data_IF_044320085595
#
_entry.id   IF_044320085595
#
_cell.length_a   1.000
_cell.length_b   1.000
_cell.length_c   1.000
_cell.angle_alpha   90.00
_cell.angle_beta   90.00
_cell.angle_gamma   90.00
#
_symmetry.space_group_name_H-M   'P 1'
#
loop_
_entity.id
_entity.type
_entity.pdbx_description
1 polymer ?
#
# COMPACT_ATOMS: atom_id res chain seq x y z
N UNK A 1 13.04 -15.74 22.06
CA UNK A 1 12.30 -15.99 20.68
C UNK A 1 12.02 -17.52 20.54
N UNK A 2 13.60 -17.95 19.88
CA UNK A 2 13.34 -19.24 19.52
C UNK A 2 12.58 -20.20 20.02
N UNK A 3 13.69 -20.22 21.73
CA UNK A 3 13.05 -21.18 22.91
C UNK A 3 11.89 -21.04 23.10
N UNK A 4 11.49 -19.57 23.61
CA UNK A 4 10.34 -19.34 24.17
C UNK A 4 9.24 -20.11 23.23
N UNK A 5 9.29 -19.53 22.07
CA UNK A 5 7.68 -20.43 20.94
C UNK A 5 7.67 -22.20 21.09
N UNK A 6 9.49 -22.30 21.45
CA UNK A 6 9.13 -24.28 21.36
C UNK A 6 8.11 -24.45 22.87
N UNK A 7 9.16 -23.80 23.88
CA UNK A 7 8.59 -24.00 25.20
C UNK A 7 6.74 -23.47 25.64
N UNK A 8 6.32 -22.09 24.85
CA UNK A 8 5.21 -22.59 24.83
C UNK A 8 4.63 -22.95 23.85
N UNK A 9 4.82 -23.47 22.81
CA UNK A 9 4.26 -24.95 22.38
C UNK A 9 4.14 -25.97 23.20
N UNK A 10 5.15 -26.38 23.74
CA UNK A 10 5.40 -27.60 24.68
C UNK A 10 4.25 -27.29 25.67
N UNK A 11 4.06 -26.28 26.50
CA UNK A 11 3.08 -26.19 27.52
C UNK A 11 2.13 -26.11 27.09
N UNK A 12 1.49 -25.18 26.15
CA UNK A 12 0.18 -25.19 25.59
C UNK A 12 -0.56 -26.50 25.02
N UNK A 13 0.47 -27.64 24.34
CA UNK A 13 -0.41 -28.86 23.88
C UNK A 13 0.15 -29.59 25.07
N UNK A 14 0.79 -29.97 26.08
CA UNK A 14 0.76 -30.99 27.34
C UNK A 14 -0.28 -30.84 28.07
N UNK A 15 -1.10 -32.33 28.73
CA UNK A 15 -2.30 -32.04 29.66
C UNK A 15 -1.32 -31.75 30.63
N UNK A 16 -2.11 -30.96 31.69
CA UNK A 16 -2.20 -31.05 33.01
C UNK A 16 -1.25 -32.21 33.43
N UNK A 17 -0.17 -32.19 34.42
CA UNK A 17 0.62 -33.50 35.28
C UNK A 17 1.24 -33.96 33.84
N UNK A 18 1.41 -33.30 32.69
CA UNK A 18 2.07 -33.73 31.74
C UNK A 18 3.92 -33.63 32.05
N UNK A 19 5.02 -33.99 31.16
CA UNK A 19 6.25 -33.87 31.19
C UNK A 19 6.70 -33.16 29.99
N UNK A 20 7.85 -32.20 30.01
CA UNK A 20 8.25 -31.67 29.43
C UNK A 20 9.98 -31.49 29.48
N UNK A 21 10.73 -32.02 28.85
CA UNK A 21 12.02 -31.88 29.24
C UNK A 21 12.80 -30.78 27.69
N UNK A 22 13.62 -30.65 28.05
CA UNK A 22 14.70 -29.44 27.14
C UNK A 22 16.02 -29.99 27.91
N UNK A 23 16.95 -31.00 26.58
CA UNK A 23 18.05 -31.32 26.38
C UNK A 23 18.82 -30.18 25.32
N UNK A 24 20.07 -29.88 25.95
CA UNK A 24 20.87 -29.19 25.12
C UNK A 24 22.45 -29.73 25.25
N UNK A 25 22.72 -30.19 24.58
CA UNK A 25 24.61 -31.35 23.87
C UNK A 25 24.98 -29.94 23.11
N UNK A 26 26.30 -29.48 23.38
CA UNK A 26 27.15 -29.02 22.92
C UNK A 26 28.31 -29.94 22.16
N UNK A 27 29.28 -29.98 21.26
CA UNK A 27 29.94 -29.99 20.60
C UNK A 27 30.87 -29.68 19.86
N UNK A 28 32.51 -29.45 19.62
CA UNK A 28 33.25 -28.37 18.93
C UNK A 28 32.87 -27.89 17.68
N UNK A 29 31.55 -28.72 16.95
CA UNK A 29 31.39 -28.29 15.88
C UNK A 29 29.39 -27.72 15.80
N UNK A 30 28.78 -28.11 16.87
CA UNK A 30 27.26 -27.78 16.64
C UNK A 30 27.00 -27.96 18.21
N UNK A 31 25.48 -27.06 18.68
CA UNK A 31 24.81 -27.17 19.55
C UNK A 31 23.79 -27.67 18.84
N UNK A 32 23.33 -28.43 20.01
CA UNK A 32 22.05 -29.50 19.63
C UNK A 32 20.83 -29.25 20.90
N UNK A 33 20.01 -28.72 20.31
CA UNK A 33 18.91 -28.34 21.50
C UNK A 33 17.71 -29.85 21.29
N UNK A 34 17.35 -30.34 22.26
CA UNK A 34 15.93 -30.72 21.81
C UNK A 34 15.22 -30.68 23.11
N UNK A 35 13.82 -30.18 23.08
CA UNK A 35 12.68 -30.26 23.05
C UNK A 35 11.66 -31.30 23.36
N UNK A 36 11.02 -31.91 24.13
CA UNK A 36 10.34 -33.01 23.91
C UNK A 36 9.24 -32.77 25.18
N UNK A 37 7.95 -33.60 24.67
CA UNK A 37 7.01 -32.92 25.43
C UNK A 37 6.03 -34.52 25.10
N UNK A 38 5.18 -34.53 26.40
CA UNK A 38 4.55 -35.84 26.07
C UNK A 38 2.71 -35.83 25.63
N UNK A 39 2.57 -34.46 25.19
CA UNK A 39 1.10 -33.61 24.87
C UNK A 39 0.40 -34.63 23.70
N UNK A 40 -0.36 -33.93 23.06
CA UNK A 40 -1.52 -34.27 22.10
C UNK A 40 -0.53 -35.13 20.75
N UNK A 41 0.67 -34.33 20.55
CA UNK A 41 1.33 -34.81 19.33
C UNK A 41 0.58 -34.31 18.42
N UNK A 42 0.98 -34.65 16.99
CA UNK A 42 1.28 -34.07 15.53
C UNK A 42 0.41 -35.10 14.40
N UNK A 43 -0.65 -35.03 14.14
CA UNK A 43 -1.24 -35.52 13.21
C UNK A 43 -0.57 -35.78 11.85
N UNK A 44 -0.25 -37.23 11.13
CA UNK A 44 0.38 -37.39 10.32
C UNK A 44 -0.07 -36.72 9.18
N UNK A 45 -1.14 -36.23 8.79
CA UNK A 45 -1.64 -34.96 7.64
C UNK A 45 -1.20 -33.81 8.17
N UNK A 46 -0.91 -33.44 8.97
CA UNK A 46 -0.31 -31.75 9.60
C UNK A 46 0.93 -31.82 9.46
N UNK A 47 1.86 -32.74 9.53
CA UNK A 47 3.38 -33.25 9.39
C UNK A 47 4.22 -32.14 8.60
N UNK A 48 3.56 -32.05 7.22
CA UNK A 48 4.19 -31.53 6.02
C UNK A 48 3.76 -30.17 6.28
N UNK A 49 2.50 -29.48 6.89
CA UNK A 49 2.80 -27.74 7.10
C UNK A 49 3.02 -27.34 8.36
N UNK A 50 3.35 -27.90 9.46
CA UNK A 50 3.79 -27.21 10.69
C UNK A 50 4.90 -26.29 10.78
N UNK A 51 5.74 -26.06 9.12
CA UNK A 51 6.62 -25.30 9.18
C UNK A 51 7.10 -24.24 7.93
N UNK A 52 5.61 -24.74 6.98
CA UNK A 52 5.47 -24.40 5.47
C UNK A 52 4.48 -22.90 5.51
N UNK A 53 3.10 -23.02 6.43
CA UNK A 53 2.10 -22.18 6.04
C UNK A 53 1.77 -21.60 8.12
N UNK A 54 1.06 -20.70 8.14
CA UNK A 54 0.39 -20.76 9.41
C UNK A 54 -0.70 -21.66 9.16
N UNK A 55 -0.54 -22.33 10.23
CA UNK A 55 -0.56 -23.74 10.08
C UNK A 55 -1.08 -24.30 11.67
N UNK A 56 -2.38 -24.66 11.89
CA UNK A 56 -3.08 -24.94 13.32
C UNK A 56 -3.86 -26.50 12.84
N UNK A 57 -3.33 -28.04 13.66
CA UNK A 57 -3.54 -28.64 13.65
C UNK A 57 -4.82 -28.89 13.44
N UNK A 58 -5.09 -29.76 13.52
CA UNK A 58 -6.97 -30.14 13.99
C UNK A 58 -7.35 -30.38 15.29
N UNK A 59 -6.06 -31.13 15.64
CA UNK A 59 -6.25 -31.65 17.18
C UNK A 59 -6.03 -30.82 17.93
N UNK A 60 -5.47 -29.75 17.36
CA UNK A 60 -4.89 -28.24 18.16
C UNK A 60 -5.84 -27.42 18.25
N UNK A 61 -7.22 -27.20 17.08
CA UNK A 61 -7.85 -26.31 17.02
C UNK A 61 -9.29 -27.10 18.40
N UNK A 62 -8.97 -27.86 18.38
CA UNK A 62 -10.16 -28.61 19.22
C UNK A 62 -9.71 -28.11 20.42
N UNK A 63 -8.67 -28.14 21.38
CA UNK A 63 -8.07 -27.38 22.07
C UNK A 63 -8.76 -26.44 22.37
N UNK A 64 -9.10 -25.73 23.56
CA UNK A 64 -9.48 -24.19 24.28
C UNK A 64 -7.82 -23.24 24.28
N UNK A 65 -7.27 -23.77 23.41
CA UNK A 65 -5.84 -23.05 23.94
C UNK A 65 -5.73 -22.36 22.42
N UNK A 66 -5.80 -20.77 22.98
CA UNK A 66 -5.63 -20.15 21.87
C UNK A 66 -4.06 -19.77 21.54
N UNK A 67 -4.11 -19.78 20.16
CA UNK A 67 -2.51 -19.57 19.21
C UNK A 67 -2.57 -19.72 17.60
N UNK A 68 -1.87 -19.03 17.31
CA UNK A 68 -1.77 -18.37 15.85
C UNK A 68 -1.85 -19.04 14.42
N UNK A 69 -0.98 -19.88 14.82
CA UNK A 69 -0.26 -21.21 13.88
C UNK A 69 1.16 -20.80 13.82
N UNK A 70 2.22 -19.66 14.26
CA UNK A 70 2.60 -18.38 13.99
C UNK A 70 4.33 -19.15 14.18
N UNK A 71 4.21 -19.91 15.59
CA UNK A 71 5.46 -19.89 16.38
C UNK A 71 6.14 -20.96 15.68
N UNK A 72 5.83 -21.47 15.26
CA UNK A 72 6.71 -22.91 14.71
C UNK A 72 7.95 -22.36 13.39
N UNK A 73 6.73 -21.64 12.96
CA UNK A 73 7.62 -21.14 11.22
C UNK A 73 8.16 -20.07 11.37
N UNK A 74 8.34 -19.03 12.39
CA UNK A 74 9.07 -18.03 12.86
C UNK A 74 10.50 -18.84 13.68
N UNK A 75 10.26 -20.45 14.16
CA UNK A 75 11.28 -21.14 15.13
C UNK A 75 12.24 -21.55 13.30
N UNK A 76 11.65 -21.90 12.53
CA UNK A 76 12.40 -22.50 11.31
C UNK A 76 12.83 -21.39 10.72
N UNK A 77 12.68 -19.82 10.41
CA UNK A 77 13.29 -18.68 9.76
C UNK A 77 14.46 -18.47 10.79
N UNK A 78 14.36 -18.77 11.94
CA UNK A 78 15.19 -18.19 13.45
C UNK A 78 16.69 -19.53 13.50
N UNK A 79 16.21 -20.40 12.69
CA UNK A 79 17.11 -21.83 12.50
C UNK A 79 17.71 -21.49 11.62
N UNK A 80 17.29 -21.17 10.18
CA UNK A 80 17.51 -21.24 8.82
C UNK A 80 18.67 -19.63 9.06
N UNK A 81 18.10 -18.28 9.44
CA UNK A 81 19.17 -17.29 9.62
C UNK A 81 20.07 -17.88 10.71
N UNK A 82 20.55 -18.59 11.44
CA UNK A 82 21.62 -19.09 12.02
C UNK A 82 22.17 -20.20 11.59
N UNK A 83 21.88 -20.65 10.26
CA UNK A 83 22.72 -21.81 9.56
C UNK A 83 22.59 -23.06 10.10
N UNK A 84 21.50 -23.04 11.20
CA UNK A 84 21.13 -24.40 11.86
C UNK A 84 20.07 -25.46 10.57
N UNK A 85 19.63 -26.14 11.52
CA UNK A 85 18.24 -27.26 11.09
C UNK A 85 17.98 -27.77 11.95
N UNK A 86 16.36 -27.54 12.01
CA UNK A 86 15.27 -28.14 12.81
C UNK A 86 14.44 -29.37 12.12
N UNK A 87 14.38 -30.35 12.93
CA UNK A 87 13.83 -31.42 12.96
C UNK A 87 12.69 -32.11 13.97
N UNK A 88 11.59 -32.79 13.45
CA UNK A 88 10.90 -33.48 14.83
C UNK A 88 10.58 -34.91 14.48
N UNK A 89 10.03 -35.37 15.70
CA UNK A 89 9.61 -36.66 15.56
C UNK A 89 8.21 -36.54 16.59
N UNK A 90 7.21 -36.95 16.27
CA UNK A 90 5.70 -36.84 17.33
C UNK A 90 5.24 -37.96 16.88
N UNK A 91 4.31 -38.57 17.48
CA UNK A 91 2.77 -39.56 16.98
C UNK A 91 1.67 -38.80 18.22
N UNK A 92 0.43 -38.90 17.32
CA UNK A 92 -0.87 -38.05 17.95
C UNK A 92 -1.08 -39.27 19.04
N UNK A 93 -1.33 -38.04 20.78
CA UNK A 93 -1.80 -38.96 21.26
C UNK A 93 0.04 -39.40 22.37
N UNK A 94 0.97 -39.26 22.03
CA UNK A 94 2.21 -39.47 22.44
C UNK A 94 2.72 -38.55 22.44
N UNK A 95 2.62 -37.30 22.10
CA UNK A 95 3.88 -36.02 22.22
C UNK A 95 4.78 -35.49 21.16
N UNK A 96 5.26 -34.80 21.43
CA UNK A 96 6.47 -34.31 20.39
C UNK A 96 7.71 -34.12 20.50
N UNK A 97 8.45 -34.94 19.83
CA UNK A 97 10.24 -33.85 20.08
C UNK A 97 10.55 -33.54 19.21
N UNK A 98 10.99 -32.00 19.16
CA UNK A 98 11.98 -30.85 18.42
C UNK A 98 13.48 -31.19 18.55
N UNK A 99 14.29 -30.59 17.69
CA UNK A 99 16.02 -31.06 17.65
C UNK A 99 15.85 -29.95 16.88
N UNK A 100 16.63 -29.36 17.46
CA UNK A 100 17.03 -27.89 16.66
C UNK A 100 18.99 -27.95 16.65
N UNK A 101 19.40 -28.41 15.77
CA UNK A 101 21.03 -28.11 15.20
C UNK A 101 21.26 -27.25 15.08
N UNK A 102 21.85 -26.17 15.54
CA UNK A 102 23.05 -24.72 15.15
C UNK A 102 24.20 -25.21 15.03
N UNK A 103 24.88 -24.62 14.28
CA UNK A 103 27.11 -24.48 13.91
C UNK A 103 27.08 -23.78 15.16
N UNK A 104 28.10 -24.40 15.61
CA UNK A 104 28.69 -23.39 16.59
C UNK A 104 30.02 -22.98 15.95
N UNK A 105 29.83 -21.35 16.00
CA UNK A 105 31.28 -20.46 15.80
C UNK A 105 32.29 -20.12 16.96
N UNK A 106 33.00 -20.38 16.63
CA UNK A 106 34.29 -19.90 17.21
C UNK A 106 35.06 -18.90 17.57
N UNK A 107 34.10 -17.79 16.73
CA UNK A 107 35.07 -16.49 16.89
C UNK A 107 34.05 -15.92 18.22
N UNK A 108 34.79 -15.43 18.98
CA UNK A 108 34.12 -14.73 20.05
C UNK A 108 34.05 -13.34 19.34
N UNK A 109 33.00 -12.91 19.25
CA UNK A 109 32.55 -11.60 19.10
C UNK A 109 32.44 -10.71 19.80
N UNK A 110 33.82 -9.50 19.99
CA UNK A 110 33.77 -8.43 20.60
C UNK A 110 32.61 -8.13 20.76
N UNK A 111 32.14 -7.51 21.76
CA UNK A 111 30.88 -6.77 22.15
C UNK A 111 31.08 -5.50 21.75
N UNK A 112 30.28 -5.55 20.09
CA UNK A 112 30.31 -4.20 19.91
C UNK A 112 29.49 -3.26 20.56
N UNK A 113 30.46 -2.19 21.34
CA UNK A 113 29.56 -0.95 22.22
C UNK A 113 28.93 0.32 20.56
N UNK A 114 27.58 0.22 20.64
CA UNK A 114 27.11 1.12 20.35
C UNK A 114 27.42 2.06 21.01
N UNK A 115 28.30 2.95 21.00
CA UNK A 115 28.37 4.58 21.08
C UNK A 115 28.80 4.88 19.71
N UNK A 116 27.60 6.57 20.04
CA UNK A 116 27.50 7.39 18.98
C UNK A 116 28.41 8.11 17.55
N UNK A 117 28.46 7.86 16.89
CA UNK A 117 29.30 8.56 15.88
C UNK A 117 28.70 9.80 15.40
N UNK A 118 27.71 10.85 16.03
CA UNK A 118 27.82 12.16 15.78
C UNK A 118 28.73 13.59 16.06
N UNK A 119 29.25 13.54 14.75
CA UNK A 119 30.32 14.84 14.61
C UNK A 119 31.09 14.63 13.73
N UNK A 120 31.13 15.94 13.17
CA UNK A 120 32.03 16.59 12.45
C UNK A 120 32.53 15.84 10.65
N UNK A 121 31.30 17.24 10.12
CA UNK A 121 31.60 17.68 8.85
C UNK A 121 31.40 18.86 8.28
N UNK A 122 31.39 19.94 9.26
CA UNK A 122 31.62 21.16 8.42
C UNK A 122 32.20 21.73 7.92
N UNK A 123 31.66 22.38 6.49
CA UNK A 123 32.88 23.53 6.07
C UNK A 123 33.05 23.39 4.89
N UNK A 124 32.31 23.66 3.58
CA UNK A 124 32.88 24.84 2.80
C UNK A 124 31.82 25.40 1.79
N UNK A 125 30.88 26.66 2.02
CA UNK A 125 30.46 27.52 0.66
C UNK A 125 31.32 27.31 -0.33
N UNK A 126 30.74 27.11 -1.69
CA UNK A 126 30.99 28.28 -2.82
C UNK A 126 29.44 27.90 -3.64
N UNK A 127 28.92 29.48 -3.84
CA UNK A 127 27.84 30.02 -4.53
C UNK A 127 27.75 29.09 -6.17
N UNK A 128 26.41 29.22 -6.41
CA UNK A 128 25.50 29.48 -7.41
C UNK A 128 25.50 28.54 -8.73
N UNK A 129 24.53 27.94 -8.44
CA UNK A 129 23.33 27.71 -9.67
C UNK A 129 22.46 27.44 -9.42
N UNK A 130 20.85 27.56 -9.82
CA UNK A 130 20.10 27.66 -9.27
C UNK A 130 19.06 26.22 -9.28
N UNK A 131 19.19 26.09 -7.86
CA UNK A 131 18.59 24.79 -7.21
C UNK A 131 17.39 24.17 -8.01
N UNK A 132 17.47 23.36 -9.09
CA UNK A 132 16.34 22.60 -9.43
C UNK A 132 16.11 21.72 -8.26
N UNK A 133 15.28 21.77 -7.70
CA UNK A 133 14.95 20.66 -6.56
C UNK A 133 14.60 19.47 -7.04
N UNK A 134 15.48 18.99 -6.94
CA UNK A 134 15.39 17.28 -6.96
C UNK A 134 15.28 16.86 -5.64
N UNK A 135 13.75 16.98 -5.04
CA UNK A 135 12.97 16.49 -3.94
C UNK A 135 12.79 14.94 -5.01
N UNK A 136 13.92 14.09 -4.69
CA UNK A 136 13.35 12.36 -5.05
C UNK A 136 12.32 12.45 -3.69
N UNK A 137 10.89 12.19 -4.39
CA UNK A 137 10.09 11.56 -2.93
C UNK A 137 10.74 10.05 -2.11
N UNK A 138 11.14 10.28 -1.30
CA UNK A 138 11.43 9.03 0.02
C UNK A 138 11.14 7.88 -0.43
N UNK A 139 10.07 7.32 -0.91
CA UNK A 139 9.47 6.34 -1.09
C UNK A 139 8.27 5.96 -2.33
N UNK A 140 8.51 6.12 -3.72
CA UNK A 140 7.89 6.10 -4.46
C UNK A 140 6.61 4.66 -4.39
N UNK A 141 6.96 3.42 -3.70
CA UNK A 141 6.26 1.88 -3.27
C UNK A 141 4.43 2.73 -2.92
N UNK A 142 3.54 1.98 -3.43
CA UNK A 142 2.42 1.54 -2.45
C UNK A 142 2.74 2.01 -0.81
N UNK A 143 2.02 2.68 -0.44
CA UNK A 143 1.42 2.49 1.22
C UNK A 143 0.53 1.01 1.91
N UNK A 144 1.02 0.10 2.63
CA UNK A 144 0.12 -0.38 3.26
C UNK A 144 -0.05 -0.12 4.57
N UNK A 145 -1.39 -0.04 5.02
CA UNK A 145 -1.26 -0.34 6.65
C UNK A 145 -1.83 -1.53 7.02
N UNK A 146 -1.05 -2.27 8.06
CA UNK A 146 -1.14 -3.60 8.76
C UNK A 146 -1.80 -2.92 10.33
N UNK A 147 -2.44 -2.97 10.40
CA UNK A 147 -3.57 -3.18 12.05
C UNK A 147 -3.47 -5.03 12.12
N UNK A 148 -2.32 -5.00 13.23
CA UNK A 148 -2.55 -6.43 14.43
C UNK A 148 -2.35 -6.48 15.50
N UNK A 149 -3.15 -6.39 16.62
CA UNK A 149 -2.65 -6.41 17.87
C UNK A 149 -1.98 -7.28 18.26
N UNK A 150 -1.63 -8.42 17.76
CA UNK A 150 -0.25 -9.27 18.11
C UNK A 150 0.84 -9.13 17.72
N UNK A 151 1.99 -8.54 18.30
CA UNK A 151 3.46 -8.08 18.34
C UNK A 151 4.16 -8.72 17.14
N UNK A 152 4.00 -10.12 17.49
CA UNK A 152 5.06 -11.22 16.42
C UNK A 152 4.30 -11.40 15.18
N UNK A 153 2.95 -11.12 14.54
CA UNK A 153 2.50 -11.26 13.41
C UNK A 153 2.65 -10.51 13.18
N UNK A 154 2.54 -8.66 13.65
CA UNK A 154 2.49 -7.86 13.42
C UNK A 154 3.68 -7.06 12.39
N UNK A 155 4.78 -7.90 13.20
CA UNK A 155 6.37 -7.65 12.88
C UNK A 155 6.28 -8.75 11.41
N UNK A 156 5.91 -10.16 11.95
CA UNK A 156 6.09 -10.76 10.76
C UNK A 156 5.24 -10.41 9.32
N UNK A 157 4.47 -10.18 9.35
CA UNK A 157 3.87 -9.15 8.37
C UNK A 157 4.34 -8.00 7.96
N UNK A 158 4.88 -7.00 8.46
CA UNK A 158 5.88 -5.99 8.26
C UNK A 158 7.11 -6.55 7.36
N UNK A 159 7.80 -7.40 7.87
CA UNK A 159 9.11 -8.17 7.02
C UNK A 159 8.36 -8.65 5.60
N UNK A 160 6.99 -8.95 5.34
CA UNK A 160 6.71 -9.65 4.50
C UNK A 160 6.61 -9.00 3.64
N UNK A 161 6.17 -7.47 3.75
CA UNK A 161 5.96 -6.92 2.29
C UNK A 161 6.33 -5.44 2.53
N UNK A 162 7.48 -5.44 3.75
CA UNK A 162 8.29 -4.25 3.63
C UNK A 162 9.15 -4.32 2.32
N UNK A 163 9.65 -5.04 1.39
CA UNK A 163 10.31 -5.46 0.39
C UNK A 163 9.51 -4.41 -0.94
N UNK A 164 8.29 -4.75 -0.30
CA UNK A 164 7.33 -4.62 -1.76
C UNK A 164 6.75 -3.25 -1.95
N UNK A 165 6.06 -2.92 -0.51
CA UNK A 165 5.25 -1.44 -0.47
C UNK A 165 6.10 -0.78 0.65
N UNK A 166 5.99 0.17 1.06
CA UNK A 166 5.92 1.52 2.24
C UNK A 166 4.96 0.86 3.20
N UNK A 167 5.62 -0.02 4.33
CA UNK A 167 4.49 -0.30 5.00
C UNK A 167 4.37 0.44 6.68
N UNK A 168 3.00 1.19 6.91
CA UNK A 168 2.74 0.97 8.48
C UNK A 168 2.41 0.30 8.97
N UNK A 169 2.79 -0.02 10.00
CA UNK A 169 1.76 -0.89 11.03
C UNK A 169 1.41 -0.60 12.69
N UNK A 170 0.26 -0.67 12.82
CA UNK A 170 -0.05 -0.10 14.19
C UNK A 170 -0.96 -1.24 14.88
N UNK A 171 -1.10 -1.20 16.07
CA UNK A 171 -1.40 -1.80 17.07
C UNK A 171 -2.71 -2.29 17.29
N UNK A 172 -3.42 -1.56 16.84
CA UNK A 172 -5.13 -1.56 17.11
C UNK A 172 -5.92 -0.37 15.99
N UNK A 173 -7.52 -0.72 16.38
CA UNK A 173 -8.28 0.24 15.79
C UNK A 173 -7.96 1.80 15.46
N UNK A 174 -7.44 2.02 17.11
CA UNK A 174 -7.57 3.70 17.48
C UNK A 174 -6.62 4.09 16.79
N UNK A 175 -5.14 3.71 16.54
CA UNK A 175 -3.77 3.85 16.07
C UNK A 175 -4.32 3.87 14.78
N UNK A 176 -4.96 2.85 13.92
CA UNK A 176 -5.40 3.20 12.29
C UNK A 176 -6.31 3.92 11.96
N UNK A 177 -7.25 4.69 12.95
CA UNK A 177 -8.15 5.99 13.05
C UNK A 177 -6.79 7.57 12.75
N UNK A 178 -6.14 7.15 13.79
CA UNK A 178 -4.80 8.43 14.46
C UNK A 178 -4.26 8.38 13.00
N UNK A 179 -3.98 6.54 12.49
CA UNK A 179 -2.92 7.65 11.47
C UNK A 179 -3.88 7.71 9.63
N UNK A 180 -4.72 7.27 9.81
CA UNK A 180 -5.75 7.42 8.65
C UNK A 180 -6.08 9.38 8.71
N UNK A 181 -5.87 9.85 9.58
CA UNK A 181 -6.04 11.21 9.56
C UNK A 181 -4.93 12.19 9.34
N UNK A 182 -3.53 11.59 8.90
CA UNK A 182 -2.32 11.77 8.61
C UNK A 182 -1.71 11.25 7.06
N UNK A 183 -2.31 9.60 6.91
CA UNK A 183 -1.47 9.04 6.13
C UNK A 183 -3.07 8.25 5.14
N UNK A 184 -2.89 8.27 3.88
CA UNK A 184 -3.61 8.17 2.85
C UNK A 184 -3.00 6.42 2.09
N UNK A 185 -3.47 5.21 2.97
CA UNK A 185 -2.75 4.25 2.21
C UNK A 185 -3.24 3.45 1.41
N UNK A 186 -2.81 2.50 0.17
CA UNK A 186 -3.38 2.47 -1.15
C UNK A 186 -3.82 0.60 -0.90
N UNK A 187 -3.90 0.13 0.53
CA UNK A 187 -5.01 -0.62 1.01
C UNK A 187 -4.52 -0.82 3.03
N UNK A 188 -5.61 -1.25 3.16
CA UNK A 188 -5.71 -1.73 4.90
C UNK A 188 -5.47 -3.35 5.07
N UNK A 189 -4.88 -3.87 5.67
CA UNK A 189 -4.70 -5.47 6.06
C UNK A 189 -5.10 -5.42 7.40
N UNK A 190 -6.35 -5.87 7.86
CA UNK A 190 -6.75 -5.57 9.55
C UNK A 190 -6.82 -7.09 10.10
N UNK A 191 -6.62 -7.60 11.23
CA UNK A 191 -6.67 -8.64 12.22
C UNK A 191 -8.84 -7.77 12.47
N UNK A 192 -9.28 -8.95 12.26
CA UNK A 192 -10.50 -8.74 12.89
C UNK A 192 -10.79 -8.73 14.43
N UNK A 193 -10.08 -9.80 15.21
CA UNK A 193 -10.33 -9.86 16.61
C UNK A 193 -8.87 -9.05 17.39
N UNK A 194 -9.05 -7.80 17.35
CA UNK A 194 -8.32 -6.91 18.07
C UNK A 194 -9.27 -6.63 19.44
N UNK A 195 -8.79 -5.97 20.94
CA UNK A 195 -9.29 -4.92 21.41
C UNK A 195 -9.25 -3.60 21.25
N UNK A 196 -10.48 -3.26 21.87
CA UNK A 196 -10.99 -1.76 21.47
C UNK A 196 -12.04 -1.86 20.39
N UNK A 197 -10.96 -0.91 18.73
CA UNK A 197 -11.84 -1.02 17.95
C UNK A 197 -11.36 -2.15 17.12
N UNK A 198 -12.83 -3.37 16.49
CA UNK A 198 -12.45 -4.48 15.83
C UNK A 198 -12.08 -4.36 14.38
N UNK A 199 -11.42 -4.90 13.84
CA UNK A 199 -10.93 -4.58 12.13
C UNK A 199 -12.42 -4.84 11.35
N UNK A 200 -13.42 -5.14 11.79
CA UNK A 200 -14.51 -5.32 10.79
C UNK A 200 -15.64 -4.05 11.41
N UNK A 201 -15.44 -3.34 12.74
CA UNK A 201 -15.78 -2.02 12.53
C UNK A 201 -15.30 -0.92 11.97
N UNK A 202 -13.64 -0.98 12.20
CA UNK A 202 -12.94 -0.46 11.64
C UNK A 202 -13.22 0.02 9.86
N UNK A 203 -13.37 -1.45 9.48
CA UNK A 203 -13.70 -1.57 7.74
C UNK A 203 -14.62 -0.59 7.37
N UNK A 204 -16.04 -0.51 8.62
CA UNK A 204 -17.25 0.06 8.93
C UNK A 204 -16.97 1.23 8.70
N UNK A 205 -16.31 1.60 9.43
CA UNK A 205 -15.46 3.18 9.98
C UNK A 205 -15.18 3.68 8.41
N UNK A 206 -14.27 3.25 7.87
CA UNK A 206 -13.02 3.44 6.68
C UNK A 206 -14.11 3.39 5.10
N UNK A 207 -15.12 2.78 5.16
CA UNK A 207 -16.10 2.55 3.99
C UNK A 207 -17.40 3.56 4.42
N UNK A 208 -17.75 3.99 5.64
CA UNK A 208 -18.95 4.77 5.51
C UNK A 208 -18.38 6.68 5.43
N UNK A 209 -16.88 6.83 5.93
CA UNK A 209 -16.21 8.26 5.41
C UNK A 209 -15.91 8.76 4.36
N UNK A 210 -16.60 9.11 2.99
CA UNK A 210 -16.62 10.03 2.03
C UNK A 210 -15.05 9.69 1.80
N UNK A 211 -14.27 10.43 2.76
CA UNK A 211 -12.45 10.69 2.11
C UNK A 211 -11.82 9.38 2.31
N UNK A 212 -12.37 8.23 2.83
CA UNK A 212 -11.54 7.05 2.86
C UNK A 212 -12.33 6.19 2.47
N UNK A 213 -13.84 5.96 1.81
CA UNK A 213 -14.33 4.66 1.41
C UNK A 213 -13.61 3.82 0.33
N UNK A 214 -12.61 4.93 -0.64
CA UNK A 214 -11.71 4.06 -1.94
C UNK A 214 -10.90 3.39 -1.53
N UNK A 215 -10.64 3.39 -0.36
CA UNK A 215 -9.39 2.74 0.29
C UNK A 215 -9.59 0.95 0.43
N UNK A 216 -9.37 -0.04 -0.46
CA UNK A 216 -9.17 -1.60 -0.44
C UNK A 216 -8.90 -2.03 1.13
N UNK A 217 -10.09 -2.85 1.98
CA UNK A 217 -9.91 -3.62 3.12
C UNK A 217 -9.70 -4.66 2.96
N UNK A 218 -8.64 -5.72 3.64
CA UNK A 218 -8.57 -6.64 3.58
C UNK A 218 -8.72 -7.20 5.22
N UNK A 219 -9.61 -8.35 5.34
CA UNK A 219 -9.60 -8.58 6.57
C UNK A 219 -9.02 -10.37 6.97
N UNK A 220 -8.17 -10.01 8.20
CA UNK A 220 -7.53 -11.21 8.66
C UNK A 220 -8.55 -12.38 9.95
N UNK A 221 -9.12 -13.23 9.30
CA UNK A 221 -10.38 -13.88 10.39
C UNK A 221 -10.09 -14.87 10.88
N UNK A 222 -10.07 -15.16 12.11
CA UNK A 222 -9.84 -16.79 13.08
C UNK A 222 -11.23 -17.73 12.01
N UNK A 223 -12.25 -17.00 11.83
CA UNK A 223 -13.35 -18.04 11.65
C UNK A 223 -13.56 -18.30 9.54
N UNK A 224 -13.23 -19.75 9.57
CA UNK A 224 -13.68 -19.83 7.96
C UNK A 224 -14.54 -20.54 8.19
N UNK A 225 -15.69 -19.78 8.82
CA UNK A 225 -17.56 -20.37 8.29
C UNK A 225 -17.75 -19.44 7.25
N UNK A 226 -18.47 -19.78 6.23
CA UNK A 226 -19.00 -19.18 5.41
C UNK A 226 -19.76 -17.59 5.36
N UNK A 227 -20.57 -18.42 6.70
CA UNK A 227 -21.65 -17.48 7.42
C UNK A 227 -21.26 -15.74 7.75
N UNK A 228 -20.05 -16.16 8.53
CA UNK A 228 -18.67 -15.03 9.02
C UNK A 228 -18.37 -14.39 7.85
N UNK A 229 -17.87 -14.87 6.63
CA UNK A 229 -17.38 -14.19 5.31
C UNK A 229 -18.46 -13.48 4.97
N UNK A 230 -19.66 -13.42 4.48
CA UNK A 230 -20.66 -13.83 3.74
C UNK A 230 -21.28 -11.79 4.94
N UNK A 231 -21.30 -12.12 6.19
CA UNK A 231 -21.69 -10.97 6.93
C UNK A 231 -20.20 -9.78 6.65
N UNK A 232 -19.34 -10.36 6.80
CA UNK A 232 -18.14 -9.48 6.50
C UNK A 232 -18.49 -8.93 5.35
N UNK A 233 -18.14 -9.78 4.14
CA UNK A 233 -18.67 -9.15 2.91
C UNK A 233 -19.97 -7.61 2.99
N UNK A 234 -21.15 -8.23 3.36
CA UNK A 234 -22.01 -7.43 4.16
C UNK A 234 -21.29 -5.97 4.62
N UNK A 235 -20.74 -5.96 5.30
CA UNK A 235 -19.96 -4.34 5.86
C UNK A 235 -18.70 -4.14 4.97
N UNK A 236 -18.46 -4.07 4.09
CA UNK A 236 -18.45 -3.37 2.92
C UNK A 236 -16.64 -3.98 2.85
N UNK A 237 -16.01 -4.72 3.17
CA UNK A 237 -14.64 -5.09 3.29
C UNK A 237 -14.44 -5.83 1.98
N UNK A 238 -13.21 -5.21 1.14
CA UNK A 238 -13.06 -6.11 -0.22
C UNK A 238 -12.63 -7.30 -0.50
N UNK A 239 -12.19 -8.00 0.63
CA UNK A 239 -12.02 -9.24 0.84
C UNK A 239 -11.32 -9.95 2.22
N UNK A 240 -11.76 -11.20 2.08
CA UNK A 240 -11.16 -11.55 3.41
C UNK A 240 -10.57 -13.39 3.36
N UNK A 241 -9.53 -13.17 4.44
CA UNK A 241 -8.70 -13.87 4.62
C UNK A 241 -8.73 -14.64 5.63
N UNK A 242 -9.01 -16.24 5.90
CA UNK A 242 -9.05 -17.18 6.70
C UNK A 242 -7.56 -17.27 7.66
N UNK A 243 -7.17 -16.94 8.90
CA UNK A 243 -5.98 -17.35 9.63
C UNK A 243 -6.72 -19.09 10.00
N UNK A 244 -5.61 -19.83 9.76
CA UNK A 244 -4.02 -19.29 9.07
C UNK A 244 -3.93 -19.67 7.58
N UNK A 245 -3.54 -18.61 7.10
CA UNK A 245 -2.84 -18.34 5.53
C UNK A 245 -1.65 -18.41 4.96
N UNK A 246 -1.47 -18.76 3.39
CA UNK A 246 -0.37 -18.78 3.12
C UNK A 246 0.08 -17.19 2.81
N UNK A 247 1.36 -17.46 3.13
CA UNK A 247 1.95 -16.01 2.68
C UNK A 247 1.82 -15.64 1.24
N UNK A 248 1.92 -16.54 0.25
CA UNK A 248 1.88 -16.28 -1.02
C UNK A 248 0.76 -15.98 -1.60
N UNK A 249 -0.81 -16.90 -0.74
CA UNK A 249 -2.21 -16.20 -1.22
C UNK A 249 -2.31 -14.82 -0.84
N UNK A 250 -1.65 -14.67 0.70
CA UNK A 250 -1.72 -13.27 0.72
C UNK A 250 -1.22 -11.89 0.17
N UNK A 251 0.01 -12.35 -0.39
CA UNK A 251 0.56 -11.33 -1.27
C UNK A 251 0.15 -11.68 -2.64
N UNK A 252 -0.83 -12.38 -3.20
CA UNK A 252 -1.51 -12.49 -4.29
C UNK A 252 -2.47 -11.68 -4.26
N UNK A 253 -3.32 -11.77 -3.28
CA UNK A 253 -4.75 -11.02 -3.10
C UNK A 253 -3.86 -9.39 -2.77
N UNK A 254 -3.30 -8.96 -2.02
CA UNK A 254 -3.06 -7.83 -1.80
C UNK A 254 -2.49 -7.07 -2.83
N UNK A 255 -1.68 -7.87 -3.70
CA UNK A 255 -1.51 -7.65 -5.00
C UNK A 255 -2.58 -7.31 -6.22
N UNK A 256 -3.23 -8.03 -6.27
CA UNK A 256 -4.20 -8.12 -7.20
C UNK A 256 -4.96 -6.71 -6.42
N UNK A 257 -5.51 -6.44 -5.59
CA UNK A 257 -6.03 -5.55 -5.09
C UNK A 257 -5.64 -3.60 -5.02
N UNK A 258 -4.42 -3.83 -5.33
CA UNK A 258 -3.30 -2.14 -5.47
C UNK A 258 -3.49 -2.61 -6.90
N UNK A 259 -3.23 -3.57 -8.05
CA UNK A 259 -3.34 -3.68 -9.67
C UNK A 259 -4.39 -3.03 -9.94
N UNK A 260 -5.71 -3.58 -9.32
CA UNK A 260 -7.07 -3.22 -10.13
C UNK A 260 -7.37 -1.79 -9.53
N UNK A 261 -6.92 -1.34 -8.14
CA UNK A 261 -7.06 0.34 -7.65
C UNK A 261 -6.06 0.77 -9.07
N UNK A 262 -4.68 0.28 -8.94
CA UNK A 262 -3.58 1.33 -10.40
C UNK A 262 -4.62 1.71 -11.55
N UNK A 263 -5.21 0.41 -11.96
CA UNK A 263 -5.68 0.59 -13.25
C UNK A 263 -6.88 1.09 -13.62
N UNK A 264 -7.53 1.74 -12.54
CA UNK A 264 -8.89 2.74 -11.95
C UNK A 264 -8.46 4.39 -11.30
N UNK A 265 -6.88 4.29 -11.13
CA UNK A 265 -6.50 5.58 -11.18
C UNK A 265 -6.45 6.22 -12.18
N UNK A 266 -5.28 5.09 -13.20
CA UNK A 266 -5.06 5.82 -14.75
C UNK A 266 -6.22 6.21 -15.28
N UNK A 267 -7.44 5.29 -15.42
CA UNK A 267 -8.68 5.27 -15.89
C UNK A 267 -9.12 7.06 -15.68
N UNK A 268 -9.65 7.41 -14.20
CA UNK A 268 -10.11 8.27 -13.79
C UNK A 268 -8.82 9.95 -13.94
N UNK A 269 -7.78 9.37 -13.74
CA UNK A 269 -7.00 10.97 -14.03
C UNK A 269 -6.97 11.46 -15.78
N UNK A 270 -7.51 10.39 -16.94
CA UNK A 270 -7.36 10.66 -17.71
C UNK A 270 -8.93 11.09 -18.38
N UNK A 271 -10.19 10.87 -17.34
CA UNK A 271 -11.84 11.05 -17.41
C UNK A 271 -11.52 12.67 -16.38
N UNK A 272 -10.86 12.79 -15.47
CA UNK A 272 -11.06 14.28 -15.04
C UNK A 272 -10.62 15.42 -15.74
N UNK A 273 -9.56 14.81 -16.57
CA UNK A 273 -8.90 16.14 -17.18
C UNK A 273 -9.60 16.22 -18.30
N UNK A 274 -10.33 15.13 -19.19
CA UNK A 274 -11.82 15.66 -20.09
C UNK A 274 -12.73 15.94 -19.91
N UNK A 275 -13.50 16.12 -18.63
CA UNK A 275 -14.30 16.66 -18.01
C UNK A 275 -14.11 17.90 -17.45
N UNK A 276 -12.95 18.65 -17.31
CA UNK A 276 -12.49 20.32 -17.03
C UNK A 276 -12.41 20.95 -18.44
N UNK A 277 -12.06 19.96 -19.52
CA UNK A 277 -11.97 20.73 -20.34
C UNK A 277 -13.12 20.75 -20.80
N UNK A 278 -14.19 20.07 -20.58
CA UNK A 278 -15.68 20.02 -21.56
C UNK A 278 -16.38 20.90 -20.81
N UNK A 279 -16.05 21.33 -19.65
CA UNK A 279 -16.96 22.25 -18.44
C UNK A 279 -16.26 23.50 -18.61
N UNK A 280 -15.12 24.05 -18.98
CA UNK A 280 -15.21 25.40 -19.60
C UNK A 280 -15.33 26.09 -20.62
N UNK A 281 -16.52 25.63 -21.20
CA UNK A 281 -17.62 26.01 -22.84
C UNK A 281 -18.74 25.94 -22.32
N UNK A 282 -19.41 25.90 -20.74
CA UNK A 282 -20.48 26.92 -20.62
C UNK A 282 -20.95 27.82 -19.52
N UNK A 283 -20.98 28.74 -20.38
CA UNK A 283 -21.40 30.01 -20.33
C UNK A 283 -22.44 30.39 -18.56
N UNK A 284 -22.53 31.07 -17.87
CA UNK A 284 -22.87 31.36 -16.59
C UNK A 284 -24.62 31.85 -17.28
N UNK A 285 -25.49 29.96 -17.41
CA UNK A 285 -27.10 30.80 -17.84
C UNK A 285 -27.34 29.39 -17.43
N UNK A 286 -28.45 29.30 -16.33
CA UNK A 286 -29.60 28.37 -16.95
C UNK A 286 -29.56 27.28 -15.12
N UNK A 287 -29.87 27.25 -14.21
CA UNK A 287 -30.98 26.42 -13.45
C UNK A 287 -32.03 25.78 -14.58
N UNK A 288 -32.07 24.98 -15.03
CA UNK A 288 -33.51 23.90 -15.03
C UNK A 288 -33.60 22.31 -14.55
N UNK A 289 -33.98 21.85 -14.09
CA UNK A 289 -34.19 20.79 -13.72
C UNK A 289 -34.35 20.10 -14.90
N UNK A 290 -33.97 19.36 -15.64
CA UNK A 290 -34.73 18.05 -16.37
C UNK A 290 -33.91 17.05 -16.70
N UNK A 291 -34.08 16.06 -16.34
CA UNK A 291 -34.06 14.42 -16.38
C UNK A 291 -34.26 14.09 -17.72
N UNK A 292 -33.59 13.65 -18.65
CA UNK A 292 -34.20 12.93 -19.63
C UNK A 292 -33.03 11.84 -20.16
N UNK A 293 -33.08 10.36 -19.94
CA UNK A 293 -32.75 9.48 -20.23
C UNK A 293 -32.11 9.41 -21.97
N UNK A 294 -30.69 9.10 -21.78
CA UNK A 294 -30.40 8.62 -22.86
C UNK A 294 -29.42 7.41 -22.75
N UNK A 295 -30.75 6.11 -22.83
CA UNK A 295 -30.20 4.99 -22.94
C UNK A 295 -28.79 4.47 -23.70
N UNK A 296 -28.07 4.24 -23.05
CA UNK A 296 -26.50 3.57 -23.75
C UNK A 296 -26.40 2.17 -22.84
N UNK A 297 -27.45 1.42 -22.98
CA UNK A 297 -26.74 -0.19 -22.55
C UNK A 297 -25.60 -0.45 -23.78
N UNK A 298 -24.72 -0.59 -23.02
CA UNK A 298 -23.40 -1.53 -23.74
C UNK A 298 -22.19 -1.01 -23.54
N UNK A 299 -21.89 -0.73 -22.15
CA UNK A 299 -20.56 -0.36 -21.62
C UNK A 299 -20.37 -0.14 -20.04
N UNK A 300 -20.71 -1.03 -19.20
CA UNK A 300 -21.31 -1.37 -18.06
C UNK A 300 -20.10 -2.43 -17.38
N UNK A 301 -19.13 -2.73 -17.27
CA UNK A 301 -18.27 -3.62 -16.39
C UNK A 301 -17.14 -3.23 -15.81
N UNK A 302 -16.78 -2.15 -16.27
CA UNK A 302 -15.57 -1.07 -15.37
C UNK A 302 -15.43 0.11 -14.83
N UNK A 303 -16.86 0.49 -15.05
CA UNK A 303 -16.97 2.13 -14.62
C UNK A 303 -17.55 2.73 -13.34
N UNK A 304 -17.77 1.48 -12.82
CA UNK A 304 -18.44 2.01 -11.24
C UNK A 304 -17.00 1.74 -9.88
N UNK A 305 -17.07 2.68 -9.36
CA UNK A 305 -16.36 3.22 -8.03
C UNK A 305 -15.27 3.30 -7.79
N UNK A 306 -15.23 4.44 -8.27
CA UNK A 306 -13.80 5.44 -7.40
C UNK A 306 -15.18 6.07 -6.28
N UNK A 307 -15.12 6.07 -5.23
CA UNK A 307 -15.80 6.93 -4.47
C UNK A 307 -15.86 8.21 -4.67
N UNK A 308 -17.04 8.54 -4.11
CA UNK A 308 -17.63 10.03 -4.60
C UNK A 308 -16.46 10.89 -3.89
N UNK A 309 -15.89 10.65 -2.76
CA UNK A 309 -15.07 11.85 -1.94
C UNK A 309 -14.18 11.54 -2.63
N UNK A 310 -13.24 10.75 -3.38
CA UNK A 310 -11.90 10.46 -3.54
C UNK A 310 -12.26 11.42 -5.56
N UNK A 311 -13.06 11.28 -5.98
CA UNK A 311 -13.44 11.74 -7.36
C UNK A 311 -13.33 13.25 -6.99
N UNK A 312 -14.25 13.94 -5.93
CA UNK A 312 -14.77 15.37 -5.90
C UNK A 312 -13.24 16.05 -5.57
N UNK A 313 -12.71 14.85 -4.51
CA UNK A 313 -10.89 15.92 -4.19
C UNK A 313 -9.69 15.49 -5.37
N UNK A 314 -10.32 15.13 -6.41
CA UNK A 314 -9.14 15.29 -7.56
C UNK A 314 -9.95 16.00 -8.51
N UNK A 315 -11.12 16.15 -9.20
CA UNK A 315 -11.88 17.63 -9.47
C UNK A 315 -11.71 18.74 -8.71
N UNK A 316 -11.54 19.34 -7.18
CA UNK A 316 -11.38 20.61 -7.21
C UNK A 316 -10.14 20.17 -6.87
N UNK A 317 -8.68 19.47 -7.04
CA UNK A 317 -7.71 19.79 -7.30
C UNK A 317 -7.15 20.09 -8.52
N UNK A 318 -7.76 19.43 -9.47
CA UNK A 318 -7.65 20.14 -10.97
C UNK A 318 -7.96 21.01 -10.92
N UNK A 319 -9.41 21.49 -11.05
CA UNK A 319 -10.07 23.16 -11.00
C UNK A 319 -9.06 24.20 -10.06
N UNK A 320 -9.04 23.84 -9.10
CA UNK A 320 -7.61 25.11 -8.81
C UNK A 320 -7.04 25.35 -9.42
N UNK A 321 -6.03 24.11 -9.84
CA UNK A 321 -4.74 24.04 -10.75
C UNK A 321 -4.69 24.90 -11.54
N UNK A 322 -6.43 24.93 -12.13
CA UNK A 322 -6.62 25.23 -14.03
C UNK A 322 -6.98 26.90 -13.43
N UNK A 323 -7.30 27.43 -12.58
CA UNK A 323 -7.96 28.35 -12.45
C UNK A 323 -7.11 29.70 -11.81
N UNK A 324 -5.24 29.01 -11.19
CA UNK A 324 -4.06 29.51 -11.23
C UNK A 324 -2.91 29.23 -11.76
N UNK A 325 -2.81 28.84 -12.93
CA UNK A 325 -2.11 28.40 -14.27
C UNK A 325 -1.05 29.46 -14.04
N UNK A 326 -1.57 30.42 -14.27
CA UNK A 326 -0.75 31.69 -15.04
C UNK A 326 0.26 32.28 -13.22
N UNK A 327 -0.41 31.88 -12.10
CA UNK A 327 0.17 32.75 -11.33
C UNK A 327 1.69 32.12 -10.87
N UNK A 328 3.33 32.81 -11.09
CA UNK A 328 4.27 32.68 -10.64
C UNK A 328 4.13 31.76 -9.57
N UNK A 329 3.25 32.41 -8.52
CA UNK A 329 3.86 31.75 -7.37
C UNK A 329 3.08 30.99 -6.77
N UNK A 330 2.20 30.13 -7.42
CA UNK A 330 1.63 29.17 -7.66
C UNK A 330 2.98 27.77 -7.06
N UNK A 331 2.05 27.78 -5.52
CA UNK A 331 2.90 26.15 -4.99
C UNK A 331 1.99 25.50 -4.52
N UNK A 332 2.59 24.49 -3.85
CA UNK A 332 1.64 23.23 -3.35
C UNK A 332 1.35 23.48 -1.86
N UNK A 333 1.51 24.66 -0.89
CA UNK A 333 0.83 25.29 0.08
C UNK A 333 -0.56 25.71 -0.16
N UNK A 334 -0.13 26.47 -0.85
CA UNK A 334 -1.54 27.30 -1.70
C UNK A 334 -2.97 26.21 -1.98
N UNK A 335 -2.13 25.03 -2.81
CA UNK A 335 -3.18 23.82 -2.81
C UNK A 335 -3.42 22.89 -1.36
N UNK A 336 -2.59 22.71 -0.73
CA UNK A 336 -3.17 22.14 0.42
C UNK A 336 -4.13 23.53 1.68
N UNK A 337 -3.66 24.39 1.19
CA UNK A 337 -4.17 25.12 2.29
C UNK A 337 -5.80 25.50 1.56
N UNK A 338 -6.21 25.39 0.09
CA UNK A 338 -7.34 25.27 -0.43
C UNK A 338 -8.31 24.04 0.10
N UNK A 339 -7.40 23.01 -0.59
CA UNK A 339 -7.93 21.78 0.07
C UNK A 339 -8.35 21.57 1.57
N UNK A 340 -8.06 22.36 2.52
CA UNK A 340 -8.32 22.40 4.07
C UNK A 340 -7.40 20.87 3.96
N UNK A 341 -6.03 20.67 3.86
CA UNK A 341 -5.42 19.62 4.25
C UNK A 341 -4.15 19.60 5.06
N UNK A 342 -3.64 19.12 5.46
CA UNK A 342 -2.11 18.85 5.52
C UNK A 342 -1.25 18.56 4.83
N UNK A 343 -0.11 19.25 4.10
CA UNK A 343 1.03 18.68 3.51
C UNK A 343 1.11 17.22 3.43
N UNK A 344 1.21 16.67 4.09
CA UNK A 344 1.63 15.34 4.17
C UNK A 344 0.31 14.61 4.01
N UNK A 345 -1.06 14.84 4.28
CA UNK A 345 -2.39 14.06 3.74
C UNK A 345 -2.46 14.13 2.77
N UNK A 346 -2.24 15.39 2.36
CA UNK A 346 -2.78 15.94 0.93
C UNK A 346 -1.82 15.10 -0.26
N UNK A 347 -0.29 15.51 0.14
CA UNK A 347 0.58 14.27 -0.48
C UNK A 347 0.21 12.72 -0.36
N UNK A 348 -0.35 12.16 0.05
CA UNK A 348 -0.35 10.90 0.81
C UNK A 348 -1.48 10.62 -0.21
N UNK A 349 -2.62 11.49 0.15
CA UNK A 349 -3.95 10.92 -1.15
C UNK A 349 -3.47 11.43 -2.49
N UNK A 350 -3.33 12.62 -2.79
CA UNK A 350 -3.04 12.92 -4.18
C UNK A 350 -2.48 11.59 -4.87
N UNK A 351 -0.94 11.15 -4.39
CA UNK A 351 -0.07 10.04 -4.94
C UNK A 351 -0.89 8.56 -4.70
N UNK A 352 -1.72 8.35 -3.71
CA UNK A 352 -2.82 7.45 -3.21
C UNK A 352 -3.85 7.42 -4.63
N UNK A 353 -4.51 8.15 -4.86
CA UNK A 353 -5.09 8.57 -6.25
C UNK A 353 -5.25 8.53 -7.80
N UNK A 354 -3.61 9.00 -7.63
CA UNK A 354 -3.20 9.31 -9.10
C UNK A 354 -1.92 9.15 -9.24
N UNK A 355 -1.18 8.54 -8.57
CA UNK A 355 0.17 7.46 -8.72
C UNK A 355 1.39 8.51 -8.66
N UNK A 356 0.56 10.11 -8.80
CA UNK A 356 2.06 10.75 -8.99
C UNK A 356 2.15 12.33 -7.57
N UNK A 357 3.06 12.72 -7.51
CA UNK A 357 3.03 13.62 -6.79
C UNK A 357 2.68 14.99 -6.92
N UNK A 358 2.65 15.59 -5.99
CA UNK A 358 1.90 17.06 -6.40
C UNK A 358 2.36 17.75 -7.59
N UNK A 359 4.14 18.20 -7.29
CA UNK A 359 4.58 18.95 -8.49
C UNK A 359 4.16 17.78 -9.72
N UNK A 360 4.46 16.62 -9.87
CA UNK A 360 4.11 15.90 -11.26
C UNK A 360 2.62 16.38 -11.94
N UNK A 361 1.46 16.40 -11.00
CA UNK A 361 0.42 16.47 -10.64
C UNK A 361 0.03 17.58 -11.50
N UNK A 362 0.54 18.76 -10.93
CA UNK A 362 0.51 20.24 -11.64
C UNK A 362 1.16 20.54 -12.66
N UNK A 363 2.46 19.63 -13.08
CA UNK A 363 3.21 19.82 -14.06
C UNK A 363 2.13 19.04 -15.73
N UNK A 364 1.09 17.64 -15.06
CA UNK A 364 0.23 17.45 -16.04
C UNK A 364 -0.94 17.79 -16.48
N UNK A 365 -1.06 18.71 -15.57
CA UNK A 365 -2.44 19.59 -15.75
C UNK A 365 -2.02 21.20 -16.64
N UNK A 366 -0.66 21.38 -16.33
CA UNK A 366 -0.27 22.35 -17.44
C UNK A 366 0.04 21.89 -18.89
N UNK A 367 0.72 20.66 -18.94
CA UNK A 367 1.18 20.72 -19.96
C UNK A 367 -0.36 19.96 -20.86
N UNK A 368 -1.06 19.16 -20.12
CA UNK A 368 -2.34 19.10 -21.01
C UNK A 368 -3.55 20.71 -21.81
N UNK A 369 -3.11 21.86 -20.84
CA UNK A 369 -3.85 22.86 -20.80
C UNK A 369 -3.23 23.51 -22.05
N UNK A 370 -1.58 23.55 -22.15
CA UNK A 370 -0.45 23.33 -23.41
C UNK A 370 -1.21 22.78 -24.64
N UNK A 371 -1.33 21.53 -24.59
CA UNK A 371 -1.81 20.52 -25.68
C UNK A 371 -3.35 21.73 -26.25
N UNK A 372 -4.39 21.62 -25.48
CA UNK A 372 -5.43 22.49 -26.16
C UNK A 372 -4.99 24.05 -26.83
N UNK A 373 -4.42 24.62 -26.22
CA UNK A 373 -3.70 26.08 -26.27
C UNK A 373 -2.85 26.14 -27.82
N UNK A 374 -1.86 25.26 -27.80
CA UNK A 374 -1.19 24.50 -29.31
C UNK A 374 -2.27 24.51 -30.18
N UNK A 375 -3.22 23.59 -29.71
CA UNK A 375 -4.31 23.40 -30.79
C UNK A 375 -5.47 24.29 -31.50
N UNK A 376 -5.64 25.40 -30.60
CA UNK A 376 -5.93 26.54 -30.99
C UNK A 376 -5.31 27.58 -31.80
N UNK A 377 -4.04 27.23 -31.87
CA UNK A 377 -3.19 27.89 -32.89
C UNK A 377 -2.29 29.19 -32.00
N UNK A 378 -2.03 28.82 -30.93
CA UNK A 378 -1.49 30.04 -30.42
C UNK A 378 0.41 29.68 -30.58
N UNK A 379 1.12 30.52 -29.68
CA UNK A 379 2.41 30.62 -30.35
C UNK A 379 3.25 29.67 -29.13
N UNK A 380 3.94 28.97 -28.96
CA UNK A 380 5.25 28.25 -28.40
C UNK A 380 5.23 29.03 -26.67
N UNK A 381 5.70 30.49 -27.38
CA UNK A 381 6.59 30.98 -25.89
C UNK A 381 4.77 31.44 -25.24
N UNK A 382 3.94 31.93 -25.98
CA UNK A 382 2.84 32.61 -25.34
C UNK A 382 2.07 31.64 -24.55
N UNK A 383 1.92 29.82 -25.15
CA UNK A 383 1.34 28.80 -24.57
C UNK A 383 2.48 28.41 -23.49
N UNK A 384 3.65 28.99 -23.36
CA UNK A 384 4.56 28.38 -21.70
C UNK A 384 4.05 29.43 -20.94
N UNK A 385 4.09 30.97 -21.38
CA UNK A 385 3.73 32.13 -20.56
C UNK A 385 2.32 31.84 -19.69
N UNK A 386 1.24 31.39 -20.47
CA UNK A 386 -0.26 31.01 -20.12
C UNK A 386 -0.18 29.66 -19.20
N UNK A 387 0.51 28.95 -19.30
CA UNK A 387 0.57 27.51 -18.48
C UNK A 387 1.46 27.60 -17.66
N UNK A 388 2.21 28.82 -16.76
CA UNK A 388 3.02 28.95 -15.77
C UNK A 388 4.44 28.06 -15.92
N UNK A 389 5.09 28.22 -17.24
CA UNK A 389 6.00 27.81 -17.39
C UNK A 389 7.32 29.23 -17.46
N UNK A 390 7.90 29.57 -16.61
CA UNK A 390 9.09 30.87 -16.55
C UNK A 390 10.11 30.23 -17.90
N UNK A 391 10.32 29.27 -18.51
CA UNK A 391 11.52 28.66 -19.16
C UNK A 391 11.13 28.02 -20.39
N UNK A 392 10.58 28.73 -21.86
CA UNK A 392 10.19 28.10 -22.93
C UNK A 392 10.62 26.90 -23.17
N UNK A 393 12.34 26.61 -22.98
CA UNK A 393 13.28 25.32 -23.10
C UNK A 393 12.90 24.42 -22.43
N UNK A 394 12.79 24.67 -21.03
CA UNK A 394 12.59 23.41 -19.97
C UNK A 394 10.77 23.03 -20.52
N UNK A 395 9.69 24.19 -20.50
CA UNK A 395 8.89 23.78 -21.30
C UNK A 395 8.26 22.83 -22.52
N UNK A 396 9.46 23.18 -24.11
CA UNK A 396 9.63 22.05 -24.70
C UNK A 396 9.93 20.81 -24.99
N UNK A 397 10.94 20.93 -23.58
CA UNK A 397 11.64 19.48 -22.60
C UNK A 397 10.77 18.40 -22.13
N UNK A 398 9.86 19.08 -21.73
CA UNK A 398 8.50 18.10 -20.83
C UNK A 398 7.66 18.17 -21.55
N UNK A 399 7.17 18.81 -22.77
CA UNK A 399 5.83 18.38 -23.70
C UNK A 399 6.85 17.26 -24.76
N UNK A 400 8.05 17.47 -25.09
CA UNK A 400 8.41 16.51 -25.88
C UNK A 400 8.05 15.42 -25.16
N UNK A 401 8.89 15.21 -23.98
CA UNK A 401 8.69 14.26 -22.89
C UNK A 401 7.42 13.19 -22.68
N UNK A 402 6.05 14.29 -23.03
CA UNK A 402 4.31 13.62 -22.58
C UNK A 402 3.93 13.38 -23.66
N UNK A 403 4.39 13.98 -24.85
CA UNK A 403 3.77 14.06 -26.18
C UNK A 403 4.61 13.25 -27.34
N UNK A 404 5.83 13.08 -26.72
CA UNK A 404 6.56 12.34 -28.19
C UNK A 404 7.28 13.35 -29.32
N UNK A 405 6.73 14.96 -29.32
CA UNK A 405 7.45 15.28 -30.24
C UNK A 405 7.33 17.36 -29.42
N UNK A 406 8.43 17.65 -30.87
CA UNK A 406 8.41 19.11 -29.40
C UNK A 406 7.04 20.06 -30.13
N UNK A 407 6.93 21.26 -29.04
CA UNK A 407 5.76 21.94 -29.10
C UNK A 407 5.60 22.55 -30.57
N UNK A 408 6.57 23.09 -31.10
CA UNK A 408 6.67 23.91 -32.66
C UNK A 408 6.40 22.66 -33.74
N UNK A 409 6.81 21.59 -33.60
CA UNK A 409 6.71 20.69 -34.42
C UNK A 409 5.26 20.02 -34.69
N UNK A 410 4.82 20.02 -33.30
CA UNK A 410 3.25 19.48 -33.24
C UNK A 410 2.22 20.58 -33.41
N UNK A 411 2.52 22.20 -33.37
CA UNK A 411 2.24 23.18 -33.75
C UNK A 411 2.01 23.18 -36.06
N UNK A 412 2.91 22.39 -36.22
CA UNK A 412 3.26 22.46 -37.53
C UNK A 412 2.20 21.61 -38.63
N UNK A 413 2.27 20.55 -37.54
CA UNK A 413 1.28 19.24 -37.83
C UNK A 413 -0.03 19.65 -37.71
N UNK A 414 -0.78 20.25 -36.81
CA UNK A 414 -1.54 20.71 -36.95
C UNK A 414 -2.26 21.66 -37.73
N UNK A 415 -1.69 22.93 -38.39
CA UNK A 415 -1.61 23.74 -39.46
C UNK A 415 -1.63 22.86 -41.13
N UNK A 416 -0.88 21.58 -41.29
CA UNK A 416 -0.96 21.23 -41.88
C UNK A 416 -2.39 20.40 -42.48
N UNK A 417 -3.33 19.71 -41.59
CA UNK A 417 -4.27 19.50 -41.22
C UNK A 417 -5.71 20.37 -41.63
N UNK A 418 -5.59 21.42 -41.80
CA UNK A 418 -6.43 22.23 -42.19
C UNK A 418 -7.07 22.86 -42.84
N UNK A 419 -6.30 22.50 -44.35
CA UNK A 419 -6.62 23.33 -45.48
C UNK A 419 -7.36 22.83 -46.62
N UNK A 420 -7.72 21.46 -46.11
CA UNK A 420 -8.46 20.15 -46.54
C UNK A 420 -9.80 20.95 -46.56
N UNK A 421 -10.47 21.54 -45.81
CA UNK A 421 -11.85 21.58 -45.49
C UNK A 421 -12.68 23.24 -46.60
N UNK A 422 -11.77 24.05 -46.88
CA UNK A 422 -12.18 25.12 -47.21
C UNK A 422 -12.09 25.04 -48.83
N UNK A 423 -11.30 24.27 -49.22
CA UNK A 423 -11.16 23.71 -50.98
C UNK A 423 -12.25 23.42 -51.77
N UNK A 424 -13.60 22.61 -50.79
CA UNK A 424 -14.88 21.95 -51.14
C UNK A 424 -15.91 22.88 -50.74
N UNK A 425 -15.89 24.19 -50.78
CA UNK A 425 -17.05 24.71 -51.22
C UNK A 425 -16.95 26.05 -52.16
N UNK A 426 -16.54 25.82 -53.40
CA UNK A 426 -16.49 26.67 -54.63
C UNK A 426 -16.47 25.62 -55.55
#
# INVERSE_FOLDING_TARGET
MLLDNLLSNACKYTMPQGEISLDLKATKRKAILSLKDNGIGIPKKAKKHIFSDIYRAENARQSQEEGTGFGLLQVQRIVKMLHGKITFCSEEGKGTTFIVTLPRTTTVAEPVSHESSLEHLAGTSDNNSPETDKMKDPDDRNTLLIVEDHETLRHYLRQTFEHLYRVIDVADGHEAIACLANEYPDIILSDVMMPGIRGDELCRMVKENPDTSGIPVVLLTAKANHEAIVEGLKKGADDYIPKPFSTEILKLKVQGLIDNRNRQRQFFMRQAIAQVEAGGKRDDNESNENNESIDNKNVTTASETMAEGDRRFIMQATRFVLEHLDEPDFNINLLCHEMAMSRTLFYSRLKSLTGKGPQEFIRIIRLQKADELLKEGKSVTDVATETGFVNTKYFSSLFKKQFGMQPSKYLSLIHISEPTRLALIS
#
